data_IF_561079438463
#
_entry.id   IF_561079438463
#
_cell.length_a   1.000
_cell.length_b   1.000
_cell.length_c   1.000
_cell.angle_alpha   90.00
_cell.angle_beta   90.00
_cell.angle_gamma   90.00
#
_symmetry.space_group_name_H-M   'P 1'
#
loop_
_entity.id
_entity.type
_entity.pdbx_description
1 polymer ?
#
# COMPACT_ATOMS: atom_id res chain seq x y z
N UNK A 1 -3.22 46.10 43.67
CA UNK A 1 -3.56 45.95 45.44
C UNK A 1 -4.97 45.31 45.74
N UNK A 2 -5.22 44.01 46.15
CA UNK A 2 -6.45 43.31 46.20
C UNK A 2 -6.19 41.87 46.46
N UNK A 3 -5.22 41.01 47.30
CA UNK A 3 -5.84 40.74 48.77
C UNK A 3 -7.51 40.05 47.90
N UNK A 4 -7.85 38.88 48.77
CA UNK A 4 -7.02 37.66 49.24
C UNK A 4 -7.68 36.52 49.12
N UNK A 5 -7.25 34.87 49.19
CA UNK A 5 -7.28 33.73 48.89
C UNK A 5 -8.77 32.71 49.85
N UNK A 6 -9.11 31.85 49.36
CA UNK A 6 -9.05 30.77 50.62
C UNK A 6 -9.43 29.29 50.23
N UNK A 7 -8.61 28.46 50.26
CA UNK A 7 -8.66 27.09 50.13
C UNK A 7 -8.81 26.62 51.71
N UNK A 8 -9.82 25.91 51.42
CA UNK A 8 -9.96 24.83 52.57
C UNK A 8 -10.95 23.88 51.61
N UNK A 9 -10.52 22.17 51.81
CA UNK A 9 -10.97 21.41 52.70
C UNK A 9 -9.75 19.85 52.20
N UNK A 10 -8.57 20.32 52.42
CA UNK A 10 -7.78 18.67 52.62
C UNK A 10 -8.93 17.59 53.84
N UNK A 11 -9.44 16.87 53.08
CA UNK A 11 -9.74 15.84 54.54
C UNK A 11 -10.20 14.42 54.09
N UNK A 12 -9.38 13.94 52.73
CA UNK A 12 -9.82 12.50 52.37
C UNK A 12 -9.04 11.51 51.45
N UNK A 13 -7.95 11.18 52.88
CA UNK A 13 -6.18 10.83 52.30
C UNK A 13 -5.83 10.32 53.70
N UNK A 14 -6.44 9.33 53.90
CA UNK A 14 -6.42 8.49 55.13
C UNK A 14 -7.04 7.60 55.64
N UNK A 15 -7.88 6.28 55.56
CA UNK A 15 -8.34 5.16 56.44
C UNK A 15 -8.74 3.63 55.96
N UNK A 16 -7.76 3.84 55.00
CA UNK A 16 -7.97 1.45 55.20
C UNK A 16 -6.77 1.35 54.67
N UNK A 17 -6.39 0.45 55.57
CA UNK A 17 -4.64 0.01 55.27
C UNK A 17 -5.50 -1.43 55.01
N UNK A 18 -4.44 -2.29 54.32
CA UNK A 18 -3.88 -3.53 54.72
C UNK A 18 -4.49 -4.58 54.35
N UNK A 19 -4.66 -5.35 53.30
CA UNK A 19 -3.91 -6.76 53.07
C UNK A 19 -3.53 -7.45 52.13
N UNK A 20 -2.68 -8.13 52.29
CA UNK A 20 -2.30 -9.47 51.15
C UNK A 20 -2.67 -10.21 50.48
N UNK A 21 -2.21 -10.87 49.54
CA UNK A 21 -1.16 -11.34 49.36
C UNK A 21 -0.99 -12.63 48.18
N UNK A 22 0.01 -12.79 47.58
CA UNK A 22 0.47 -14.09 46.67
C UNK A 22 -1.08 -15.02 45.92
N UNK A 23 -0.28 -14.89 44.78
CA UNK A 23 -0.04 -16.51 43.90
C UNK A 23 -1.25 -16.59 43.12
N UNK A 24 -0.58 -16.90 41.81
CA UNK A 24 -1.51 -17.88 40.18
C UNK A 24 -2.36 -18.59 40.70
N UNK A 25 -3.25 -18.67 39.85
CA UNK A 25 -4.05 -19.56 39.33
C UNK A 25 -4.30 -19.15 38.11
N UNK A 26 -4.39 -20.01 36.72
CA UNK A 26 -4.94 -20.15 35.83
C UNK A 26 -6.09 -20.77 35.67
N UNK A 27 -6.54 -20.83 34.40
CA UNK A 27 -7.46 -20.21 33.34
C UNK A 27 -8.85 -20.87 33.13
N UNK A 28 -10.09 -20.06 33.16
CA UNK A 28 -11.38 -19.91 33.04
C UNK A 28 -12.74 -19.21 33.03
N UNK A 29 -13.43 -19.29 31.93
CA UNK A 29 -14.57 -18.74 31.88
C UNK A 29 -14.54 -17.19 31.10
N UNK A 30 -14.44 -17.26 30.06
CA UNK A 30 -15.21 -15.87 29.03
C UNK A 30 -17.11 -16.25 29.47
N UNK A 31 -17.66 -15.06 29.86
CA UNK A 31 -18.71 -15.06 29.67
C UNK A 31 -19.21 -14.89 28.36
N UNK A 32 -20.18 -15.31 28.24
CA UNK A 32 -21.04 -15.33 27.01
C UNK A 32 -21.73 -13.70 27.12
N UNK A 33 -22.22 -13.68 25.79
CA UNK A 33 -23.39 -12.45 25.64
C UNK A 33 -23.15 -11.58 24.71
N UNK A 34 -23.19 -11.65 23.31
CA UNK A 34 -23.94 -11.08 21.82
C UNK A 34 -24.26 -12.50 21.05
N UNK A 35 -25.02 -12.49 21.89
CA UNK A 35 -26.45 -13.67 20.43
C UNK A 35 -26.80 -12.51 19.40
N UNK A 36 -25.86 -13.19 18.40
CA UNK A 36 -26.13 -12.48 17.12
C UNK A 36 -27.22 -13.64 16.39
N UNK A 37 -28.61 -13.25 15.85
CA UNK A 37 -29.22 -14.11 15.77
C UNK A 37 -29.11 -14.79 14.58
N UNK A 38 -29.82 -15.79 14.61
CA UNK A 38 -29.22 -16.89 13.73
C UNK A 38 -29.75 -16.08 11.80
N UNK A 39 -28.90 -16.51 10.95
CA UNK A 39 -29.41 -16.04 9.84
C UNK A 39 -30.40 -16.90 9.06
N UNK A 40 -31.44 -16.82 8.32
CA UNK A 40 -32.76 -17.33 7.53
C UNK A 40 -32.09 -18.46 6.96
N UNK A 41 -33.34 -19.31 6.94
CA UNK A 41 -32.35 -20.86 5.92
C UNK A 41 -32.76 -20.41 5.13
N UNK A 42 -31.57 -20.81 4.68
CA UNK A 42 -31.32 -21.09 2.87
C UNK A 42 -32.03 -22.04 2.28
N UNK A 43 -33.11 -21.85 2.18
CA UNK A 43 -33.99 -23.25 1.03
C UNK A 43 -33.18 -23.67 -0.11
N UNK A 44 -32.45 -24.57 0.35
CA UNK A 44 -31.87 -25.25 -0.44
C UNK A 44 -32.47 -26.45 -1.00
N UNK A 45 -33.38 -26.25 -2.42
CA UNK A 45 -33.96 -26.89 -3.05
C UNK A 45 -34.06 -26.51 -4.90
N UNK A 46 -33.59 -26.50 -4.96
CA UNK A 46 -33.84 -26.10 -6.98
C UNK A 46 -32.96 -27.48 -7.31
N UNK A 47 -34.05 -28.42 -7.93
CA UNK A 47 -33.62 -29.40 -8.82
C UNK A 47 -32.84 -29.17 -9.84
N UNK A 48 -31.23 -29.44 -9.74
CA UNK A 48 -30.23 -28.89 -10.73
C UNK A 48 -30.66 -30.34 -11.94
N UNK A 49 -31.17 -29.54 -13.28
CA UNK A 49 -31.14 -30.37 -14.09
C UNK A 49 -29.87 -30.94 -14.52
N UNK A 50 -30.32 -32.33 -15.08
CA UNK A 50 -28.88 -33.11 -15.17
C UNK A 50 -28.19 -32.42 -16.49
N UNK A 51 -26.98 -31.66 -16.15
CA UNK A 51 -26.24 -31.30 -17.81
C UNK A 51 -26.21 -32.33 -18.74
N UNK A 52 -26.35 -31.99 -20.11
CA UNK A 52 -26.22 -32.98 -20.93
C UNK A 52 -24.78 -33.47 -20.82
N UNK A 53 -23.63 -34.60 -20.92
CA UNK A 53 -22.19 -34.85 -20.70
C UNK A 53 -21.48 -34.07 -22.13
N UNK A 54 -20.96 -32.61 -21.52
CA UNK A 54 -20.16 -32.24 -23.16
C UNK A 54 -18.99 -33.65 -23.29
N UNK A 55 -19.12 -33.08 -24.23
CA UNK A 55 -18.79 -34.16 -25.62
C UNK A 55 -17.31 -34.06 -25.15
N UNK A 56 -16.23 -34.64 -24.56
CA UNK A 56 -15.07 -34.10 -24.63
C UNK A 56 -14.39 -34.37 -25.88
N UNK A 57 -14.57 -33.17 -26.78
CA UNK A 57 -14.07 -33.47 -28.27
C UNK A 57 -11.97 -33.06 -28.36
N UNK A 58 -11.88 -33.98 -28.71
CA UNK A 58 -10.21 -33.91 -29.17
C UNK A 58 -10.02 -33.25 -29.20
N UNK A 59 -8.48 -31.95 -28.73
CA UNK A 59 -7.94 -30.90 -29.60
C UNK A 59 -8.04 -31.26 -30.44
N UNK A 60 -7.66 -30.17 -31.84
CA UNK A 60 -7.56 -30.30 -33.07
C UNK A 60 -5.71 -30.68 -33.01
N UNK A 61 -5.38 -31.33 -33.88
CA UNK A 61 -3.63 -31.68 -34.12
C UNK A 61 -3.38 -30.10 -34.46
N UNK A 62 -2.30 -29.49 -33.77
CA UNK A 62 -1.34 -28.62 -34.11
C UNK A 62 -1.41 -28.58 -35.52
N UNK A 63 -1.81 -27.31 -35.72
CA UNK A 63 -1.45 -27.12 -37.13
C UNK A 63 -0.01 -27.26 -37.76
N UNK A 64 0.17 -27.41 -39.38
CA UNK A 64 1.47 -28.16 -38.97
C UNK A 64 2.24 -26.83 -39.16
N UNK A 65 3.61 -27.17 -39.42
CA UNK A 65 4.49 -26.28 -38.36
C UNK A 65 4.99 -25.57 -39.83
N UNK A 66 4.23 -24.25 -40.19
CA UNK A 66 4.78 -23.59 -40.84
C UNK A 66 6.47 -23.47 -40.95
N UNK A 67 7.03 -23.62 -41.93
CA UNK A 67 8.37 -23.67 -42.27
C UNK A 67 8.72 -22.01 -42.02
N UNK A 68 10.05 -22.08 -40.88
CA UNK A 68 10.57 -21.28 -40.65
C UNK A 68 10.74 -19.94 -41.72
N UNK A 69 10.15 -19.00 -41.34
CA UNK A 69 10.34 -17.79 -42.79
C UNK A 69 12.05 -17.31 -42.54
N UNK A 70 12.89 -17.08 -43.74
CA UNK A 70 13.80 -16.51 -43.26
C UNK A 70 14.08 -15.43 -42.37
N UNK A 71 14.82 -15.42 -41.96
CA UNK A 71 15.55 -14.73 -40.40
C UNK A 71 15.23 -13.00 -41.63
N UNK A 72 14.70 -12.13 -40.33
CA UNK A 72 14.58 -11.08 -40.85
C UNK A 72 15.77 -10.31 -40.94
N UNK A 73 15.97 -9.64 -42.02
CA UNK A 73 17.27 -8.95 -42.19
C UNK A 73 17.76 -8.30 -41.00
N UNK A 74 19.13 -8.56 -40.35
CA UNK A 74 19.58 -8.13 -39.24
C UNK A 74 19.69 -6.47 -39.52
N UNK A 75 18.98 -5.82 -39.17
CA UNK A 75 18.81 -3.96 -38.95
C UNK A 75 19.86 -4.21 -37.60
N UNK A 76 21.13 -3.98 -38.29
CA UNK A 76 22.05 -3.42 -37.25
C UNK A 76 21.08 -2.46 -35.82
N UNK A 77 22.25 -3.38 -34.63
CA UNK A 77 21.68 -2.64 -33.20
C UNK A 77 21.55 -1.27 -33.73
N UNK A 78 20.70 -0.33 -33.39
CA UNK A 78 20.55 1.21 -33.49
C UNK A 78 21.84 1.41 -32.66
N UNK A 79 22.73 2.23 -33.03
CA UNK A 79 24.16 2.76 -32.63
C UNK A 79 23.54 2.84 -30.70
N UNK A 80 24.46 2.84 -29.70
CA UNK A 80 24.04 3.36 -28.82
C UNK A 80 23.82 4.82 -28.84
N UNK A 81 22.64 5.64 -28.35
CA UNK A 81 22.19 6.47 -28.91
C UNK A 81 23.24 7.69 -28.29
N UNK A 82 24.16 8.42 -29.68
CA UNK A 82 25.32 8.69 -29.84
C UNK A 82 24.88 9.93 -28.46
N UNK A 83 25.88 9.75 -27.32
CA UNK A 83 25.45 10.84 -26.28
C UNK A 83 25.29 12.12 -26.38
N UNK A 84 23.93 12.21 -26.10
CA UNK A 84 22.60 13.38 -26.47
C UNK A 84 23.06 14.29 -25.81
N UNK A 85 23.62 15.59 -26.06
CA UNK A 85 24.14 17.09 -25.61
C UNK A 85 22.95 16.74 -24.40
N UNK A 86 23.15 16.51 -23.52
CA UNK A 86 22.39 16.55 -22.02
C UNK A 86 21.87 18.14 -22.36
N UNK A 87 21.14 18.34 -22.83
CA UNK A 87 20.00 19.95 -22.44
C UNK A 87 20.83 20.37 -21.48
N UNK A 88 21.26 21.65 -20.90
CA UNK A 88 22.10 22.16 -19.76
C UNK A 88 20.74 22.13 -19.36
N UNK A 89 21.20 21.91 -17.52
CA UNK A 89 20.39 21.62 -16.46
C UNK A 89 19.59 22.71 -16.70
N UNK A 90 17.90 22.48 -16.19
CA UNK A 90 17.48 23.42 -16.55
C UNK A 90 17.95 24.36 -15.39
N UNK A 91 17.87 26.18 -15.65
CA UNK A 91 18.48 27.43 -15.15
C UNK A 91 17.62 27.16 -13.62
N UNK A 92 17.80 27.04 -12.48
CA UNK A 92 17.42 26.74 -11.30
C UNK A 92 16.15 27.64 -11.01
N UNK A 93 14.69 26.85 -10.62
CA UNK A 93 13.70 27.60 -10.91
C UNK A 93 13.54 28.91 -10.11
N UNK A 94 13.15 29.95 -10.19
CA UNK A 94 13.00 31.17 -9.55
C UNK A 94 12.75 30.56 -8.30
N UNK A 95 13.33 30.94 -7.22
CA UNK A 95 13.14 30.14 -5.46
C UNK A 95 11.71 30.21 -5.49
N UNK A 96 10.74 29.88 -5.30
CA UNK A 96 9.73 29.81 -4.17
C UNK A 96 10.05 29.71 -3.25
N UNK A 97 9.50 30.10 -2.20
CA UNK A 97 9.97 30.37 -0.88
C UNK A 97 10.07 29.23 -0.26
N UNK A 98 11.46 29.48 0.85
CA UNK A 98 12.13 28.50 1.61
C UNK A 98 11.64 27.04 1.85
N UNK A 99 11.83 25.85 2.05
CA UNK A 99 11.27 24.88 2.20
C UNK A 99 10.25 24.98 3.47
N UNK A 100 9.31 25.01 4.00
CA UNK A 100 8.41 25.17 4.68
C UNK A 100 9.12 23.83 5.76
N UNK A 101 9.65 23.61 7.01
CA UNK A 101 10.40 22.73 7.57
C UNK A 101 9.00 21.71 7.49
N UNK A 102 9.34 20.59 7.14
CA UNK A 102 8.29 19.35 6.77
C UNK A 102 7.89 19.12 8.39
N UNK A 103 6.52 19.45 8.54
CA UNK A 103 5.73 19.08 9.75
C UNK A 103 5.78 17.34 9.37
N UNK A 104 5.69 16.92 11.12
CA UNK A 104 5.73 15.93 11.25
C UNK A 104 4.93 15.00 10.32
N UNK A 105 5.44 14.51 9.21
CA UNK A 105 4.71 13.93 8.32
C UNK A 105 3.93 12.69 9.12
N UNK A 106 2.65 12.82 9.37
CA UNK A 106 1.95 12.14 9.51
C UNK A 106 2.16 11.28 8.50
N UNK A 107 1.72 9.57 8.37
CA UNK A 107 1.75 9.21 7.52
C UNK A 107 0.75 8.96 6.54
N UNK A 108 0.62 8.70 5.01
CA UNK A 108 -0.49 9.41 3.99
C UNK A 108 -1.95 7.99 4.73
N UNK A 109 -2.71 8.47 4.80
CA UNK A 109 -4.14 7.67 5.25
C UNK A 109 -4.76 7.17 4.11
N UNK A 110 -4.88 8.36 3.53
CA UNK A 110 -6.03 8.59 2.42
C UNK A 110 -5.38 8.68 0.82
N UNK A 111 -6.51 8.94 -0.32
CA UNK A 111 -5.77 8.86 -1.57
C UNK A 111 -5.92 10.36 -1.68
N UNK A 112 -6.37 11.20 -0.67
CA UNK A 112 -5.62 13.15 -0.83
C UNK A 112 -4.26 13.27 -0.51
N UNK A 113 -3.79 12.81 0.57
CA UNK A 113 -2.10 12.29 1.31
C UNK A 113 -1.61 11.81 0.42
N UNK A 114 -1.91 10.75 -0.62
CA UNK A 114 -0.90 9.91 -1.29
C UNK A 114 -0.72 10.66 -2.71
N UNK A 115 -1.80 11.54 -3.12
CA UNK A 115 -1.85 12.51 -4.47
C UNK A 115 -0.31 13.01 -4.32
N UNK A 116 0.26 13.87 -3.48
CA UNK A 116 1.12 15.17 -3.91
C UNK A 116 2.06 14.39 -3.32
N UNK A 117 2.56 13.51 -2.58
CA UNK A 117 3.51 12.62 -2.68
C UNK A 117 3.97 12.11 -3.67
N UNK A 118 3.29 11.38 -4.31
CA UNK A 118 3.06 10.41 -5.53
C UNK A 118 3.56 11.34 -7.07
N UNK A 119 3.33 12.62 -6.80
CA UNK A 119 3.50 13.25 -8.08
C UNK A 119 4.82 13.96 -7.76
N UNK A 120 5.66 13.85 -6.52
CA UNK A 120 6.94 14.47 -6.02
C UNK A 120 7.52 13.08 -6.88
N UNK A 121 6.85 12.00 -6.37
CA UNK A 121 7.50 10.57 -6.78
C UNK A 121 7.92 10.43 -8.35
N UNK A 122 6.82 10.57 -9.26
CA UNK A 122 7.11 10.48 -10.49
C UNK A 122 6.55 11.40 -11.55
N UNK A 123 7.49 12.68 -10.97
CA UNK A 123 7.56 14.24 -11.62
C UNK A 123 8.62 13.59 -12.73
N UNK A 124 9.71 12.72 -12.84
CA UNK A 124 10.60 12.33 -13.56
C UNK A 124 10.61 11.40 -14.25
N UNK A 125 9.42 10.54 -14.20
CA UNK A 125 8.68 9.28 -14.23
C UNK A 125 8.57 9.48 -15.96
N UNK A 126 8.98 8.92 -17.09
CA UNK A 126 8.14 9.07 -18.38
C UNK A 126 7.10 8.68 -18.46
N UNK A 127 6.48 7.79 -18.10
CA UNK A 127 5.16 7.53 -17.86
C UNK A 127 4.33 7.90 -16.59
N UNK A 128 4.47 9.45 -16.00
CA UNK A 128 3.93 10.18 -15.06
C UNK A 128 2.10 9.48 -14.68
N UNK A 129 1.30 9.34 -15.37
CA UNK A 129 -0.11 8.48 -15.03
C UNK A 129 0.34 7.33 -14.93
N UNK A 130 0.77 6.66 -15.40
CA UNK A 130 1.11 5.22 -14.95
C UNK A 130 1.66 5.09 -13.23
N UNK A 131 2.90 5.84 -13.86
CA UNK A 131 3.75 5.72 -12.37
C UNK A 131 2.49 6.03 -11.07
N UNK A 132 1.62 7.47 -11.47
CA UNK A 132 0.57 7.76 -9.97
C UNK A 132 -0.03 6.96 -9.67
N UNK A 133 -0.71 6.17 -10.51
CA UNK A 133 -2.09 5.21 -10.50
C UNK A 133 -0.89 3.89 -10.10
N UNK A 134 0.03 3.70 -10.39
CA UNK A 134 1.10 2.80 -9.06
C UNK A 134 1.40 2.90 -7.77
N UNK A 135 1.62 4.09 -7.53
CA UNK A 135 2.11 4.76 -6.69
C UNK A 135 1.20 5.26 -5.96
N UNK A 136 -0.28 5.36 -5.86
CA UNK A 136 -1.49 5.68 -5.13
C UNK A 136 -1.57 4.12 -4.80
N UNK A 137 -1.58 3.29 -5.36
CA UNK A 137 -2.06 1.78 -4.65
C UNK A 137 -1.24 1.55 -3.85
N UNK A 138 0.34 1.67 -4.03
CA UNK A 138 1.48 1.12 -3.11
C UNK A 138 0.69 2.39 -1.90
N UNK A 139 0.77 3.39 -2.08
CA UNK A 139 0.51 4.39 -0.91
C UNK A 139 -0.67 4.05 0.05
N UNK A 140 -1.94 4.17 -0.32
CA UNK A 140 -2.62 3.00 0.28
C UNK A 140 -2.19 2.08 1.03
N UNK A 141 -1.41 1.26 0.43
CA UNK A 141 -1.53 -0.15 1.20
C UNK A 141 -0.69 0.20 1.92
N UNK A 142 0.87 0.87 2.00
CA UNK A 142 1.88 1.06 2.78
C UNK A 142 1.97 1.99 3.83
N UNK A 143 0.99 2.85 3.45
CA UNK A 143 0.43 4.23 4.14
C UNK A 143 2.16 5.04 3.95
N UNK A 144 2.89 5.07 2.81
CA UNK A 144 3.92 5.44 3.25
C UNK A 144 4.70 5.66 1.39
N UNK A 145 5.26 6.54 1.30
CA UNK A 145 5.79 6.96 -0.31
C UNK A 145 7.08 7.36 0.54
N UNK A 146 8.37 7.03 -0.61
CA UNK A 146 9.54 7.36 -0.05
C UNK A 146 9.63 8.31 -0.76
N UNK A 147 10.97 8.98 -0.36
CA UNK A 147 11.45 10.30 -0.78
C UNK A 147 12.07 10.70 -2.25
N UNK A 148 11.81 11.46 -2.80
CA UNK A 148 12.58 11.67 -4.13
C UNK A 148 12.16 11.24 -4.98
N UNK A 149 12.45 10.86 -6.51
CA UNK A 149 12.08 10.44 -7.73
C UNK A 149 12.36 9.17 -8.08
N UNK A 150 13.47 8.74 -7.45
CA UNK A 150 13.99 7.18 -7.69
C UNK A 150 14.74 6.56 -6.37
N UNK A 151 15.05 5.31 -6.20
CA UNK A 151 15.01 4.20 -5.04
C UNK A 151 14.76 4.81 -3.79
N UNK A 152 15.40 4.80 -2.65
CA UNK A 152 14.88 5.37 -1.09
C UNK A 152 13.50 4.45 -0.85
N UNK A 153 14.07 3.05 -1.34
CA UNK A 153 12.73 2.44 -1.20
C UNK A 153 12.65 1.83 0.44
N UNK A 154 13.80 1.34 0.66
CA UNK A 154 14.29 1.47 1.98
C UNK A 154 13.53 2.20 3.27
N UNK A 155 13.10 3.56 3.09
CA UNK A 155 12.53 4.71 3.69
C UNK A 155 11.24 3.95 4.04
N UNK A 156 10.55 3.30 3.32
CA UNK A 156 8.99 2.78 3.83
C UNK A 156 9.31 1.32 3.52
N UNK A 157 10.79 0.52 3.75
CA UNK A 157 10.56 -0.98 4.54
C UNK A 157 9.96 -2.06 3.40
N UNK A 158 9.68 -3.06 3.56
CA UNK A 158 9.46 -3.94 2.69
C UNK A 158 8.05 -3.66 2.04
N UNK A 159 7.05 -3.26 2.57
CA UNK A 159 6.24 -3.32 1.81
C UNK A 159 5.81 -2.23 0.37
N UNK A 160 6.49 -1.53 0.35
CA UNK A 160 6.73 -0.60 -0.89
C UNK A 160 7.66 -1.18 -1.73
N UNK A 161 8.92 -1.82 -1.57
CA UNK A 161 10.33 -2.80 -2.17
C UNK A 161 9.92 -4.01 -2.59
N UNK A 162 8.75 -4.76 -1.45
CA UNK A 162 8.64 -6.18 -2.22
C UNK A 162 7.24 -6.40 -2.47
N UNK A 163 6.40 -5.39 -3.24
CA UNK A 163 5.13 -5.06 -4.17
C UNK A 163 5.43 -5.56 -5.28
N UNK A 164 4.54 -6.82 -5.79
CA UNK A 164 4.96 -7.31 -6.85
C UNK A 164 3.80 -7.15 -7.55
N UNK A 165 3.72 -7.26 -9.20
CA UNK A 165 2.73 -7.88 -10.10
C UNK A 165 2.86 -9.66 -10.11
N UNK A 166 1.26 -9.49 -11.01
CA UNK A 166 1.52 -11.42 -11.27
C UNK A 166 2.60 -11.79 -12.22
N UNK A 167 3.41 -10.99 -12.89
CA UNK A 167 4.57 -11.46 -13.37
C UNK A 167 6.26 -11.08 -12.99
N UNK A 168 5.81 -11.08 -11.33
CA UNK A 168 7.37 -10.85 -10.48
C UNK A 168 7.80 -9.66 -10.61
N UNK A 169 7.64 -8.70 -11.52
CA UNK A 169 7.88 -7.13 -11.19
C UNK A 169 7.55 -6.12 -10.00
N UNK A 170 8.24 -5.66 -9.90
CA UNK A 170 8.39 -4.81 -9.19
C UNK A 170 7.11 -3.47 -9.19
N UNK A 171 6.00 -3.50 -8.53
CA UNK A 171 4.61 -2.76 -8.84
C UNK A 171 4.85 -1.24 -8.51
N UNK A 172 5.57 -1.06 -7.41
CA UNK A 172 5.63 -0.03 -7.42
C UNK A 172 7.04 1.23 -7.67
N UNK A 173 6.73 2.21 -7.94
CA UNK A 173 8.12 2.89 -8.43
C UNK A 173 9.25 3.34 -7.71
#
# INVERSE_FOLDING_TARGET
MAFKPMPLLFAFLLLIASSNGDSNTAPGAFPHGKILSPPPPVNASSPTAPYPPTQVTPPPPPPPAKAPSPPPPVKLPPSPPAAGKQPPPPSPPPAKKPPVPAPPVSPPKNTADCVPLCQVRCKLHSRQNVCLRACTTCCLRCKCVPPGQYGNLDKCGKCYANMTTRGGRRKCP
#
